data_IF_683324915049
#
_entry.id   IF_683324915049
#
_cell.length_a   1.000
_cell.length_b   1.000
_cell.length_c   1.000
_cell.angle_alpha   90.00
_cell.angle_beta   90.00
_cell.angle_gamma   90.00
#
_symmetry.space_group_name_H-M   'P 1'
#
loop_
_entity.id
_entity.type
_entity.pdbx_description
1 polymer ?
#
# COMPACT_ATOMS: atom_id res chain seq x y z
N UNK A 1 55.99 2.64 23.03
CA UNK A 1 55.54 3.99 22.69
C UNK A 1 54.46 3.75 23.88
N UNK A 2 54.28 4.54 25.24
CA UNK A 2 53.49 4.25 26.48
C UNK A 2 52.37 4.29 26.48
N UNK A 3 51.67 2.73 26.34
CA UNK A 3 50.36 2.85 27.04
C UNK A 3 49.89 3.97 28.22
N UNK A 4 49.50 4.61 28.03
CA UNK A 4 49.33 4.98 29.33
C UNK A 4 47.64 4.51 29.64
N UNK A 5 48.11 4.27 31.03
CA UNK A 5 46.66 3.83 31.99
C UNK A 5 45.66 5.06 32.04
N UNK A 6 44.53 4.97 31.58
CA UNK A 6 43.78 5.67 32.35
C UNK A 6 42.94 4.89 33.35
N UNK A 7 43.21 4.67 34.27
CA UNK A 7 42.58 4.55 36.04
C UNK A 7 41.51 6.00 36.26
N UNK A 8 39.96 5.79 35.11
CA UNK A 8 38.89 6.92 35.94
C UNK A 8 37.73 5.37 35.57
N UNK A 9 36.74 5.70 36.47
CA UNK A 9 35.46 4.46 36.43
C UNK A 9 34.69 6.02 35.91
N UNK A 10 34.84 5.86 34.22
CA UNK A 10 33.74 6.16 33.61
C UNK A 10 33.52 5.76 32.10
N UNK A 11 32.70 4.95 31.85
CA UNK A 11 32.70 3.82 30.70
C UNK A 11 32.60 4.37 30.13
N UNK A 12 34.26 4.60 28.35
CA UNK A 12 34.25 4.81 27.35
C UNK A 12 33.15 3.67 26.77
N UNK A 13 32.57 3.33 25.43
CA UNK A 13 32.12 2.06 25.03
C UNK A 13 32.41 2.15 23.54
N UNK A 14 33.63 1.49 23.31
CA UNK A 14 34.32 1.37 22.36
C UNK A 14 33.90 0.69 20.94
N UNK A 15 32.92 1.25 19.79
CA UNK A 15 32.92 0.33 18.59
C UNK A 15 34.51 0.26 17.60
N UNK A 16 34.93 -0.65 17.47
CA UNK A 16 35.36 -0.75 16.13
C UNK A 16 35.10 -1.20 14.91
N UNK A 17 35.06 -0.32 13.85
CA UNK A 17 35.01 -0.65 12.64
C UNK A 17 35.52 -1.12 11.85
N UNK A 18 35.77 -2.22 10.48
CA UNK A 18 36.37 -1.92 9.38
C UNK A 18 35.96 -1.27 8.38
N UNK A 19 36.31 -0.45 7.45
CA UNK A 19 36.48 -0.25 6.05
C UNK A 19 37.16 -0.17 5.32
N UNK A 20 36.79 -1.62 4.12
CA UNK A 20 37.78 -1.68 3.02
C UNK A 20 37.23 -0.72 1.68
N UNK A 21 38.10 0.24 1.57
CA UNK A 21 37.81 0.76 -0.19
C UNK A 21 39.22 0.69 -0.56
N UNK A 22 39.17 0.60 -1.73
CA UNK A 22 40.22 0.05 -2.65
C UNK A 22 41.47 0.42 -2.56
N UNK A 23 42.01 1.73 -2.10
CA UNK A 23 43.48 2.47 -1.35
C UNK A 23 43.63 2.41 0.23
N UNK A 24 42.91 2.29 0.97
CA UNK A 24 43.11 2.67 2.44
C UNK A 24 42.40 1.47 3.04
N UNK A 25 42.82 1.54 4.28
CA UNK A 25 42.36 0.96 5.79
C UNK A 25 41.89 2.11 6.53
N UNK A 26 41.00 2.25 7.41
CA UNK A 26 40.87 3.60 8.15
C UNK A 26 40.08 2.79 9.35
N UNK A 27 40.19 3.22 10.42
CA UNK A 27 39.90 2.93 11.79
C UNK A 27 38.59 3.77 11.75
N UNK A 28 37.89 3.48 12.05
CA UNK A 28 36.46 4.80 12.40
C UNK A 28 36.18 4.60 14.20
N UNK A 29 36.50 5.85 14.61
CA UNK A 29 36.10 5.66 16.18
C UNK A 29 35.59 6.30 16.17
N UNK A 30 33.79 5.92 16.82
CA UNK A 30 33.06 6.59 16.92
C UNK A 30 32.49 6.46 18.62
N UNK A 31 33.38 8.01 19.20
CA UNK A 31 33.36 7.93 21.04
C UNK A 31 32.02 8.43 21.43
N UNK A 32 30.91 8.16 21.63
CA UNK A 32 30.20 8.20 22.54
C UNK A 32 30.49 9.04 23.69
N UNK A 33 30.60 10.13 23.73
CA UNK A 33 31.08 10.87 24.84
C UNK A 33 29.81 10.61 26.11
N UNK A 34 30.30 10.31 27.13
CA UNK A 34 29.07 10.99 28.17
C UNK A 34 28.54 12.37 27.86
N UNK A 35 27.33 12.70 27.43
CA UNK A 35 26.74 14.00 28.01
C UNK A 35 26.89 14.64 29.39
N UNK A 36 27.54 15.25 29.47
CA UNK A 36 27.46 16.05 31.48
C UNK A 36 26.59 17.19 31.16
N UNK A 37 26.08 17.53 31.91
CA UNK A 37 25.23 18.95 32.07
C UNK A 37 25.74 19.64 33.01
N UNK A 38 26.06 21.10 33.16
CA UNK A 38 26.06 21.81 34.55
C UNK A 38 25.09 22.18 35.39
N UNK A 39 24.26 21.97 34.38
CA UNK A 39 22.74 22.56 34.99
C UNK A 39 21.57 21.96 34.67
N UNK A 40 20.78 21.64 35.58
CA UNK A 40 19.61 20.86 35.29
C UNK A 40 19.19 21.19 33.85
N UNK A 41 18.54 20.00 33.27
CA UNK A 41 18.26 20.11 31.66
C UNK A 41 17.07 19.57 31.78
N UNK A 42 15.62 20.03 31.26
CA UNK A 42 14.51 19.44 30.61
C UNK A 42 14.88 18.84 29.23
N UNK A 43 14.62 17.08 28.47
CA UNK A 43 14.27 17.24 27.47
C UNK A 43 12.86 16.69 27.56
N UNK A 44 12.58 17.04 26.49
CA UNK A 44 11.01 16.73 25.94
C UNK A 44 11.30 15.90 24.67
N UNK A 45 10.76 14.68 25.12
CA UNK A 45 10.55 13.17 24.42
C UNK A 45 9.27 12.44 24.84
N UNK A 46 8.96 12.18 23.75
CA UNK A 46 7.48 11.66 23.51
C UNK A 46 7.19 10.29 24.18
N UNK A 47 8.70 9.80 23.87
CA UNK A 47 8.87 8.43 24.00
C UNK A 47 9.99 7.87 25.03
N UNK A 48 10.03 8.75 26.09
CA UNK A 48 11.13 8.80 26.96
C UNK A 48 11.33 7.18 27.72
N UNK A 49 12.14 6.85 27.79
CA UNK A 49 12.13 5.74 28.66
C UNK A 49 13.54 5.92 30.07
N UNK A 50 13.14 5.66 31.36
CA UNK A 50 13.86 6.23 32.20
C UNK A 50 15.28 4.95 32.32
N UNK A 51 15.50 3.43 31.76
CA UNK A 51 16.16 2.56 31.75
C UNK A 51 17.05 3.68 30.58
N UNK A 52 16.79 4.07 29.53
CA UNK A 52 17.74 4.65 28.13
C UNK A 52 18.13 5.65 28.97
N UNK A 53 17.80 6.87 29.66
CA UNK A 53 18.24 7.67 29.86
C UNK A 53 19.65 7.51 30.88
N UNK A 54 19.23 6.60 32.11
CA UNK A 54 20.21 6.32 33.20
C UNK A 54 21.20 5.92 32.60
N UNK A 55 21.14 5.28 31.43
CA UNK A 55 22.08 4.85 30.54
C UNK A 55 23.08 5.95 29.40
N UNK A 56 22.06 7.05 29.11
CA UNK A 56 22.69 7.73 28.60
C UNK A 56 23.30 9.13 29.15
N UNK A 57 23.02 9.28 30.21
CA UNK A 57 23.50 10.60 31.30
C UNK A 57 24.22 9.78 32.73
N UNK A 58 25.26 8.70 32.66
CA UNK A 58 25.83 8.04 33.78
C UNK A 58 26.13 9.20 34.77
N UNK A 59 25.76 9.07 36.04
CA UNK A 59 25.98 9.96 36.97
C UNK A 59 25.05 11.14 37.53
N UNK A 60 23.90 11.44 36.12
CA UNK A 60 23.25 12.25 36.61
C UNK A 60 21.79 11.51 36.77
N UNK A 61 20.96 12.68 38.00
CA UNK A 61 20.02 12.06 38.89
C UNK A 61 18.96 12.02 37.14
N UNK A 62 17.94 11.39 36.82
CA UNK A 62 16.99 11.30 35.65
C UNK A 62 16.02 11.35 36.68
N UNK A 63 15.04 12.55 36.11
CA UNK A 63 13.66 11.83 36.93
C UNK A 63 12.67 12.03 35.80
N UNK A 64 11.81 10.87 35.53
CA UNK A 64 10.74 11.02 33.90
C UNK A 64 9.36 11.45 34.25
N UNK A 65 9.33 12.96 33.93
CA UNK A 65 7.99 13.24 34.19
C UNK A 65 6.63 13.15 33.15
N UNK A 66 5.59 12.45 33.22
CA UNK A 66 4.50 12.09 32.15
C UNK A 66 3.96 13.51 32.09
N UNK A 67 3.40 14.01 31.59
CA UNK A 67 2.52 15.50 31.41
C UNK A 67 1.49 15.12 30.24
N UNK A 68 0.19 15.30 30.47
CA UNK A 68 -1.15 15.16 29.83
C UNK A 68 -1.40 13.53 29.88
N UNK A 69 -2.72 13.79 29.13
CA UNK A 69 -2.94 12.54 28.50
C UNK A 69 -2.43 11.76 27.16
N UNK A 70 -2.54 10.70 27.60
CA UNK A 70 -2.00 9.66 26.54
C UNK A 70 -3.70 10.11 25.26
N UNK A 71 -3.05 10.43 23.72
CA UNK A 71 -4.49 10.41 23.47
C UNK A 71 -3.89 9.08 21.93
N UNK A 72 -4.76 8.02 22.06
CA UNK A 72 -4.68 6.60 21.07
C UNK A 72 -4.89 6.85 19.96
N UNK A 73 -3.70 6.39 19.00
CA UNK A 73 -3.70 6.44 17.28
C UNK A 73 -4.52 5.21 17.06
N UNK A 74 -5.50 5.76 15.52
CA UNK A 74 -6.22 4.62 15.43
C UNK A 74 -5.90 4.19 14.08
N UNK A 75 -5.45 3.22 13.78
CA UNK A 75 -4.42 2.70 12.36
C UNK A 75 -5.10 1.40 12.02
N UNK A 76 -5.16 1.45 11.34
CA UNK A 76 -5.61 0.13 10.07
C UNK A 76 -4.88 -0.51 9.48
N UNK A 77 -4.75 -1.77 9.75
CA UNK A 77 -3.84 -2.91 9.52
C UNK A 77 -4.33 -3.22 8.06
N UNK A 78 -3.24 -3.41 7.17
CA UNK A 78 -3.89 -4.40 5.80
C UNK A 78 -2.55 -4.52 4.98
N UNK A 79 -1.91 -5.94 5.44
CA UNK A 79 -0.62 -6.49 5.18
C UNK A 79 -0.62 -6.80 3.86
N UNK A 80 -1.47 -7.07 3.23
CA UNK A 80 -1.72 -7.19 1.68
C UNK A 80 -1.65 -5.63 0.84
N UNK A 81 -1.42 -5.02 1.56
CA UNK A 81 -0.32 -3.55 0.75
C UNK A 81 0.78 -3.91 0.90
N UNK A 82 1.93 -4.22 1.38
CA UNK A 82 2.87 -4.83 1.70
C UNK A 82 4.13 -4.63 0.90
N UNK A 83 4.61 -3.46 0.59
CA UNK A 83 5.68 -3.98 -0.61
C UNK A 83 7.09 -4.92 -0.46
N UNK A 84 7.48 -5.38 -1.49
CA UNK A 84 8.65 -5.94 -1.02
C UNK A 84 10.35 -4.75 -1.62
N UNK A 85 10.88 -4.18 -0.48
CA UNK A 85 11.88 -3.25 -0.47
C UNK A 85 13.08 -3.81 -1.30
N UNK A 86 13.17 -4.94 -1.75
CA UNK A 86 14.28 -5.50 -2.59
C UNK A 86 14.03 -5.08 -4.24
N UNK A 87 12.72 -5.39 -4.25
CA UNK A 87 12.15 -4.96 -5.99
C UNK A 87 11.74 -3.92 -5.97
N UNK A 88 11.98 -2.86 -5.55
CA UNK A 88 11.56 -1.43 -5.37
C UNK A 88 13.09 -0.69 -6.40
N UNK A 89 12.41 -0.69 -7.55
CA UNK A 89 13.78 0.46 -8.18
C UNK A 89 13.96 -1.12 -9.53
N UNK A 90 13.65 -2.21 -9.64
CA UNK A 90 13.98 -3.24 -10.78
C UNK A 90 12.74 -3.12 -11.20
N UNK A 91 13.28 -2.66 -12.67
CA UNK A 91 12.23 -2.96 -13.06
C UNK A 91 11.87 -4.46 -13.80
N UNK A 92 12.13 -5.17 -13.18
CA UNK A 92 11.52 -6.50 -13.68
C UNK A 92 10.72 -7.12 -13.38
N UNK A 93 9.59 -6.76 -15.06
CA UNK A 93 9.05 -7.73 -15.75
C UNK A 93 8.13 -9.24 -15.29
N UNK A 94 7.72 -9.29 -13.86
CA UNK A 94 7.23 -10.38 -13.48
C UNK A 94 5.87 -9.65 -13.10
N UNK A 95 4.60 -9.80 -14.23
CA UNK A 95 2.95 -9.17 -13.77
C UNK A 95 2.54 -9.17 -12.95
N UNK A 96 2.81 -10.35 -12.22
CA UNK A 96 2.05 -10.36 -10.56
C UNK A 96 2.78 -9.37 -9.59
N UNK A 97 3.72 -8.79 -9.56
CA UNK A 97 4.63 -7.88 -9.41
C UNK A 97 4.31 -6.43 -9.21
N UNK A 98 4.10 -6.14 -10.79
CA UNK A 98 3.26 -4.89 -11.27
C UNK A 98 1.53 -4.90 -10.81
N UNK A 99 1.27 -6.23 -10.62
CA UNK A 99 -0.37 -6.21 -10.42
C UNK A 99 -0.81 -5.63 -9.15
N UNK A 100 0.08 -6.06 -8.03
CA UNK A 100 0.19 -5.42 -6.46
C UNK A 100 0.74 -4.52 -6.23
N UNK A 101 1.38 -3.77 -7.37
CA UNK A 101 1.80 -2.48 -7.26
C UNK A 101 0.67 -1.36 -7.73
N UNK A 102 0.09 -1.83 -8.85
CA UNK A 102 -0.73 -1.48 -9.28
C UNK A 102 -2.39 -1.55 -8.24
N UNK A 103 -2.46 -2.09 -7.35
CA UNK A 103 -3.74 -2.55 -6.13
C UNK A 103 -2.89 -1.68 -5.63
N UNK A 104 -1.95 -1.52 -5.26
CA UNK A 104 -1.20 -0.12 -3.86
C UNK A 104 -1.46 0.78 -4.11
N UNK A 105 -1.27 0.95 -5.64
CA UNK A 105 -1.78 2.74 -5.81
C UNK A 105 -2.83 3.47 -5.93
N UNK A 106 -3.71 2.23 -6.36
CA UNK A 106 -5.31 2.52 -6.42
C UNK A 106 -5.87 2.42 -4.92
N UNK A 107 -5.72 1.47 -3.94
CA UNK A 107 -6.12 1.35 -2.74
C UNK A 107 -5.59 3.51 -2.40
N UNK A 108 -4.26 3.79 -2.03
CA UNK A 108 -3.61 4.96 -1.72
C UNK A 108 -4.79 6.02 -2.70
N UNK A 109 -5.03 5.91 -3.81
CA UNK A 109 -5.65 7.16 -5.09
C UNK A 109 -6.58 7.03 -4.50
N UNK A 110 -7.57 5.57 -4.19
CA UNK A 110 -9.24 6.13 -3.96
C UNK A 110 -9.45 6.72 -2.96
N UNK A 111 -8.45 6.33 -1.56
CA UNK A 111 -8.52 8.15 -0.01
C UNK A 111 -8.33 8.50 -0.66
N UNK A 112 -7.19 9.10 -1.57
CA UNK A 112 -7.21 10.34 -1.92
C UNK A 112 -8.33 11.07 -3.18
N UNK A 113 -9.26 10.14 -3.53
CA UNK A 113 -10.37 10.61 -3.70
C UNK A 113 -11.73 11.07 -3.79
N UNK A 114 -11.75 10.33 -2.28
CA UNK A 114 -12.94 10.10 -1.58
C UNK A 114 -13.41 10.80 -0.08
N UNK A 115 -11.45 11.29 -0.03
CA UNK A 115 -11.78 12.19 1.09
C UNK A 115 -12.48 13.33 0.90
N UNK A 116 -13.92 13.70 1.35
CA UNK A 116 -14.41 14.78 1.08
C UNK A 116 -13.76 16.26 2.04
N UNK A 117 -12.71 16.42 2.37
CA UNK A 117 -11.78 17.13 3.24
C UNK A 117 -10.67 17.72 2.35
N UNK A 118 -10.63 16.78 1.07
CA UNK A 118 -9.55 16.86 -0.12
C UNK A 118 -8.27 16.69 0.30
N UNK A 119 -7.72 16.12 1.55
CA UNK A 119 -7.04 15.89 2.27
C UNK A 119 -6.10 14.65 1.39
N UNK A 120 -4.52 15.63 1.28
CA UNK A 120 -3.50 14.83 0.57
C UNK A 120 -3.23 13.34 1.63
N UNK A 121 -2.31 12.22 0.76
CA UNK A 121 -1.83 11.51 0.86
C UNK A 121 -0.45 11.45 1.59
N UNK A 122 0.46 10.96 2.01
CA UNK A 122 1.43 11.03 2.47
C UNK A 122 2.07 8.90 2.50
N UNK A 123 2.31 8.30 1.43
CA UNK A 123 3.53 7.22 1.68
C UNK A 123 4.42 6.79 2.30
N UNK A 124 4.50 6.45 3.18
CA UNK A 124 6.24 6.09 4.01
C UNK A 124 6.99 4.52 3.73
N UNK A 125 8.10 4.78 3.55
CA UNK A 125 8.44 3.36 2.62
C UNK A 125 10.32 3.77 2.76
N UNK A 126 10.98 2.80 2.94
CA UNK A 126 12.30 3.06 3.31
C UNK A 126 13.15 3.36 1.93
N UNK A 127 12.87 2.56 0.75
CA UNK A 127 13.37 2.85 -0.78
C UNK A 127 12.72 4.11 -1.33
N UNK A 128 12.21 4.98 -1.14
CA UNK A 128 11.89 5.63 -2.42
C UNK A 128 12.99 6.28 -3.06
N UNK A 129 13.52 5.53 -3.99
CA UNK A 129 14.22 5.74 -5.01
C UNK A 129 13.62 7.13 -5.74
N UNK A 130 13.99 7.96 -5.92
CA UNK A 130 13.12 9.11 -6.90
C UNK A 130 13.28 8.52 -7.93
N UNK A 131 11.55 8.18 -8.64
CA UNK A 131 11.48 7.63 -9.95
C UNK A 131 11.40 5.99 -9.54
N UNK A 132 10.82 5.44 -8.22
CA UNK A 132 10.25 4.15 -7.64
C UNK A 132 8.76 4.01 -8.94
N UNK A 133 8.65 2.77 -9.04
CA UNK A 133 7.53 2.25 -9.75
C UNK A 133 6.60 2.31 -9.49
N UNK A 134 6.20 2.50 -7.85
CA UNK A 134 4.98 2.69 -7.57
C UNK A 134 4.74 4.15 -7.80
N UNK A 135 5.56 5.48 -7.49
CA UNK A 135 5.32 6.61 -7.63
C UNK A 135 5.41 7.16 -8.94
N UNK A 136 5.39 6.45 -10.03
CA UNK A 136 5.25 6.21 -11.11
C UNK A 136 3.93 5.94 -11.67
N UNK A 137 3.70 4.91 -11.38
CA UNK A 137 2.20 4.22 -11.09
C UNK A 137 1.04 5.44 -10.52
N UNK A 138 1.12 6.28 -9.66
CA UNK A 138 0.58 7.03 -8.67
C UNK A 138 0.73 8.31 -9.43
N UNK A 139 1.95 8.91 -9.92
CA UNK A 139 1.52 10.06 -11.01
C UNK A 139 1.20 9.91 -11.95
N UNK A 140 0.93 8.72 -12.64
CA UNK A 140 0.19 8.80 -14.42
C UNK A 140 -0.90 8.73 -13.70
N UNK A 141 -1.81 7.86 -12.58
CA UNK A 141 -2.94 7.67 -12.43
C UNK A 141 -3.44 9.34 -12.16
N UNK A 142 -2.66 9.88 -11.39
CA UNK A 142 -3.20 11.55 -10.66
C UNK A 142 -3.29 12.29 -12.66
N UNK A 143 -1.85 12.13 -13.55
CA UNK A 143 -2.37 12.91 -14.18
C UNK A 143 -3.71 12.56 -15.12
N UNK A 144 -3.57 11.34 -15.44
CA UNK A 144 -5.27 11.01 -16.02
C UNK A 144 -6.45 11.18 -15.30
N UNK A 145 -6.41 11.28 -14.15
CA UNK A 145 -7.31 12.07 -13.42
C UNK A 145 -7.78 13.63 -13.24
N UNK A 146 -6.76 14.11 -13.86
CA UNK A 146 -6.50 15.35 -13.22
C UNK A 146 -6.48 15.98 -12.14
N UNK A 147 -5.67 15.18 -11.01
CA UNK A 147 -5.72 15.31 -9.61
C UNK A 147 -4.35 16.16 -9.44
N UNK A 148 -4.06 17.42 -8.73
CA UNK A 148 -2.84 17.60 -8.58
C UNK A 148 -1.94 16.79 -7.98
N UNK A 149 -0.62 16.90 -8.22
CA UNK A 149 0.17 16.29 -8.28
C UNK A 149 1.33 16.16 -6.51
N UNK A 150 0.64 16.95 -5.67
CA UNK A 150 0.75 16.88 -4.55
C UNK A 150 -0.34 16.26 -3.39
N UNK A 151 -1.28 15.82 -4.25
CA UNK A 151 -2.31 14.97 -3.59
C UNK A 151 -1.93 13.85 -2.80
N UNK A 152 -0.67 13.27 -3.28
CA UNK A 152 0.21 11.88 -2.98
C UNK A 152 1.64 12.21 -2.72
N UNK A 153 1.95 12.36 -1.53
CA UNK A 153 3.51 12.73 -1.35
C UNK A 153 3.86 10.91 -1.30
N UNK A 154 5.27 11.01 -1.18
CA UNK A 154 6.16 9.89 -0.85
C UNK A 154 7.53 10.65 0.12
N UNK A 155 7.77 9.98 1.55
CA UNK A 155 8.62 10.47 2.01
C UNK A 155 9.46 9.55 3.12
N UNK A 156 10.60 9.23 3.44
CA UNK A 156 11.42 8.31 3.61
C UNK A 156 10.83 7.99 4.74
N UNK A 157 10.83 7.02 5.59
CA UNK A 157 9.43 6.89 7.45
C UNK A 157 10.46 7.78 7.87
N UNK A 158 11.54 7.66 8.17
CA UNK A 158 12.76 8.42 9.00
C UNK A 158 12.91 10.49 8.47
N UNK A 159 12.15 10.29 6.85
CA UNK A 159 12.39 11.79 6.66
C UNK A 159 11.39 13.39 7.30
N UNK A 160 12.62 14.20 7.75
CA UNK A 160 11.55 15.22 8.10
C UNK A 160 10.86 15.54 9.83
N UNK A 161 11.35 14.29 10.28
CA UNK A 161 11.20 14.41 12.10
C UNK A 161 11.11 15.61 12.78
N UNK A 162 10.49 16.17 13.59
CA UNK A 162 10.47 17.30 14.37
C UNK A 162 9.30 18.68 13.01
N UNK A 163 9.15 18.23 11.60
CA UNK A 163 8.63 19.01 11.22
C UNK A 163 6.95 18.44 10.69
N UNK A 164 6.08 19.42 10.74
CA UNK A 164 4.66 18.81 10.53
C UNK A 164 4.86 18.91 9.08
N UNK A 165 5.29 19.15 8.36
CA UNK A 165 5.25 19.06 7.18
C UNK A 165 3.74 18.46 6.81
N UNK A 166 3.46 16.68 6.91
CA UNK A 166 2.37 15.99 6.75
C UNK A 166 1.04 16.20 7.60
N UNK A 167 1.41 16.83 8.83
CA UNK A 167 -0.07 17.31 9.24
C UNK A 167 -1.26 17.26 8.48
N UNK A 168 -2.13 16.27 9.34
CA UNK A 168 -3.74 16.13 8.64
C UNK A 168 -3.44 15.12 7.51
N UNK A 169 -2.29 15.28 7.19
CA UNK A 169 -2.82 13.66 5.76
C UNK A 169 -3.28 12.63 6.08
N UNK A 170 -3.42 12.06 5.38
CA UNK A 170 -3.52 10.15 5.36
C UNK A 170 -2.38 9.63 5.55
N UNK A 171 -1.75 8.62 6.36
CA UNK A 171 -0.73 7.77 5.84
C UNK A 171 -1.18 6.23 5.67
N UNK A 172 0.11 6.24 4.73
CA UNK A 172 -0.05 5.12 3.79
C UNK A 172 2.06 4.47 4.36
N UNK A 173 1.99 3.45 5.51
CA UNK A 173 3.41 3.03 5.91
C UNK A 173 3.29 1.72 5.32
N UNK A 174 4.15 1.33 4.34
CA UNK A 174 4.10 0.16 3.28
C UNK A 174 4.92 -0.56 3.78
N UNK A 175 5.63 -0.13 4.58
CA UNK A 175 7.12 -1.16 5.22
C UNK A 175 6.92 -0.78 6.65
N UNK A 176 7.45 -1.74 7.32
CA UNK A 176 7.80 -1.28 8.89
C UNK A 176 9.25 -0.54 8.95
N UNK A 177 9.05 0.30 10.46
CA UNK A 177 10.31 1.14 10.47
C UNK A 177 11.30 0.63 11.26
N UNK A 178 12.84 0.80 10.63
CA UNK A 178 13.81 -0.35 10.75
C UNK A 178 14.98 0.65 11.39
N UNK A 179 15.79 0.31 12.85
CA UNK A 179 16.62 1.20 12.81
C UNK A 179 17.88 0.34 12.56
N UNK A 180 19.30 1.16 11.90
CA UNK A 180 19.97 1.28 11.21
C UNK A 180 20.98 -0.16 11.77
N UNK A 181 21.94 -0.95 11.58
CA UNK A 181 22.52 -1.85 11.92
C UNK A 181 23.97 -1.21 12.49
N UNK A 182 24.04 -0.02 12.08
CA UNK A 182 25.11 0.71 12.94
C UNK A 182 24.25 0.97 14.24
N UNK A 183 23.38 0.87 14.69
CA UNK A 183 22.77 1.47 15.50
C UNK A 183 22.61 0.53 16.88
N UNK A 184 22.78 -0.58 16.24
CA UNK A 184 22.71 -2.05 17.06
C UNK A 184 24.66 -1.96 17.87
N UNK A 185 25.19 -1.90 16.38
CA UNK A 185 26.66 -2.11 16.18
C UNK A 185 27.23 -1.36 17.10
N UNK A 186 26.79 0.35 17.34
CA UNK A 186 27.71 0.90 18.05
C UNK A 186 26.91 2.00 19.05
N UNK A 187 25.51 2.55 18.97
CA UNK A 187 24.43 3.14 20.05
C UNK A 187 24.91 2.33 20.69
N UNK A 188 24.00 1.07 20.69
CA UNK A 188 23.07 -0.16 21.77
C UNK A 188 24.06 -0.34 21.82
N UNK A 189 25.81 -1.31 21.64
CA UNK A 189 27.01 -0.95 22.02
C UNK A 189 28.05 -0.51 23.01
N UNK A 190 27.13 1.02 22.70
CA UNK A 190 27.95 2.06 23.78
C UNK A 190 27.81 2.26 24.89
N UNK A 191 26.24 2.42 24.66
CA UNK A 191 25.31 2.60 26.35
C UNK A 191 24.93 0.95 27.17
N UNK A 192 25.19 0.04 26.86
CA UNK A 192 25.10 -1.62 27.58
C UNK A 192 26.40 -2.35 27.00
N UNK A 193 27.93 -2.07 27.17
CA UNK A 193 28.71 -2.72 26.30
C UNK A 193 28.55 -4.20 27.14
N UNK A 194 28.76 -4.57 28.21
CA UNK A 194 28.51 -5.75 28.61
C UNK A 194 27.39 -6.33 29.12
N UNK A 195 26.05 -5.72 28.67
CA UNK A 195 24.61 -6.12 29.04
C UNK A 195 24.22 -6.59 27.30
N UNK A 196 24.07 -7.70 27.22
CA UNK A 196 23.70 -8.49 25.33
C UNK A 196 21.46 -8.10 26.11
N UNK A 197 21.00 -8.41 27.48
CA UNK A 197 19.65 -8.10 27.74
C UNK A 197 19.36 -6.77 27.50
N UNK A 198 19.99 -6.12 28.49
CA UNK A 198 20.23 -4.25 28.03
C UNK A 198 20.16 -3.88 26.80
N UNK A 199 20.62 -4.35 25.89
CA UNK A 199 21.01 -3.46 24.26
C UNK A 199 19.82 -4.28 24.17
N UNK A 200 18.98 -5.57 23.72
CA UNK A 200 18.04 -5.91 23.11
C UNK A 200 16.83 -5.19 23.74
N UNK A 201 16.46 -5.10 25.43
CA UNK A 201 15.56 -4.30 25.58
C UNK A 201 15.41 -2.64 25.14
N UNK A 202 16.60 -2.17 25.32
CA UNK A 202 17.00 -0.53 24.34
C UNK A 202 16.55 -0.56 22.66
N UNK A 203 16.90 -1.89 21.91
CA UNK A 203 16.60 -1.66 20.85
C UNK A 203 15.12 -2.15 20.48
N UNK A 204 14.24 -3.09 21.19
CA UNK A 204 13.06 -3.29 21.52
C UNK A 204 12.15 -1.58 21.39
N UNK A 205 12.54 -1.17 22.88
CA UNK A 205 12.23 -0.12 23.06
C UNK A 205 12.48 1.40 21.65
N UNK A 206 13.71 1.59 21.23
CA UNK A 206 14.01 2.23 20.43
C UNK A 206 13.21 2.02 18.78
N UNK A 207 12.44 0.71 18.74
CA UNK A 207 12.11 0.35 17.38
C UNK A 207 10.16 0.74 17.95
N UNK A 208 10.24 0.80 19.10
CA UNK A 208 8.67 1.20 19.34
C UNK A 208 8.56 2.54 19.07
N UNK A 209 9.23 3.43 19.58
CA UNK A 209 9.22 5.02 19.26
C UNK A 209 9.40 5.22 17.81
N UNK A 210 10.20 4.42 17.07
CA UNK A 210 10.48 4.44 15.83
C UNK A 210 9.05 4.50 14.56
N UNK A 211 8.18 3.27 15.53
CA UNK A 211 7.19 2.90 15.33
C UNK A 211 5.82 4.00 15.53
N UNK A 212 5.97 4.78 16.59
CA UNK A 212 5.01 5.50 16.80
C UNK A 212 5.50 7.22 16.30
N UNK A 213 6.82 7.50 16.50
CA UNK A 213 7.02 8.60 15.08
C UNK A 213 6.63 8.01 13.96
N UNK A 214 6.73 7.69 13.06
CA UNK A 214 6.49 7.35 12.24
C UNK A 214 4.72 7.67 12.28
N UNK A 215 3.99 6.29 12.92
CA UNK A 215 2.64 6.75 12.85
C UNK A 215 2.09 7.57 13.41
N UNK A 216 2.56 9.39 14.40
CA UNK A 216 2.61 10.13 14.77
C UNK A 216 2.53 11.13 13.23
N UNK A 217 3.10 11.08 12.39
CA UNK A 217 3.20 11.90 11.23
C UNK A 217 2.53 12.69 10.72
N UNK A 218 1.11 12.57 10.53
CA UNK A 218 0.06 12.62 10.43
C UNK A 218 -0.64 13.50 11.45
N UNK A 219 -0.35 13.73 12.73
CA UNK A 219 -0.82 14.41 13.74
C UNK A 219 -2.47 13.78 14.43
N UNK A 220 -2.83 12.62 13.85
CA UNK A 220 -4.24 12.45 14.08
C UNK A 220 -4.93 12.45 15.43
N UNK A 221 -4.01 12.49 16.15
CA UNK A 221 -4.78 12.72 18.00
C UNK A 221 -5.11 14.14 17.81
N UNK A 222 -4.27 15.22 16.92
CA UNK A 222 -5.09 16.89 17.02
C UNK A 222 -6.53 17.02 16.34
N UNK A 223 -7.03 15.90 15.90
CA UNK A 223 -8.49 15.88 14.99
C UNK A 223 -9.64 16.20 16.34
N UNK A 224 -10.63 17.08 15.69
CA UNK A 224 -11.21 17.67 16.95
C UNK A 224 -12.32 16.54 16.89
N UNK A 225 -12.71 15.45 16.23
CA UNK A 225 -13.93 14.79 15.52
C UNK A 225 -13.21 13.56 14.90
N UNK A 226 -13.68 12.57 15.60
CA UNK A 226 -13.19 11.22 14.97
C UNK A 226 -13.45 11.45 13.24
N UNK A 227 -14.53 11.87 12.40
CA UNK A 227 -14.53 12.03 10.99
C UNK A 227 -13.60 12.58 10.49
N UNK A 228 -13.01 13.78 11.61
CA UNK A 228 -11.19 14.43 10.81
C UNK A 228 -10.83 14.10 11.08
N UNK A 229 -10.31 12.51 11.67
CA UNK A 229 -9.60 12.08 11.71
C UNK A 229 -8.41 11.63 10.68
N UNK A 230 -6.85 12.05 10.23
CA UNK A 230 -6.83 11.10 9.10
C UNK A 230 -6.31 9.71 9.29
N UNK A 231 -7.12 9.01 8.04
CA UNK A 231 -6.59 7.58 8.46
C UNK A 231 -4.94 7.28 8.16
N UNK A 232 -4.82 6.17 9.18
CA UNK A 232 -3.06 5.72 9.14
C UNK A 232 -3.52 3.94 8.59
N UNK A 233 -3.31 3.91 7.70
CA UNK A 233 -3.28 2.55 7.25
C UNK A 233 -1.16 2.18 7.06
N UNK A 234 -0.91 0.84 7.69
CA UNK A 234 -0.19 0.22 7.82
C UNK A 234 -0.42 -1.45 6.95
N UNK A 235 0.89 -1.74 6.64
CA UNK A 235 1.53 -2.84 5.49
C UNK A 235 2.10 -3.94 6.21
N UNK A 236 2.15 -3.41 7.78
CA UNK A 236 2.87 -4.22 8.47
C UNK A 236 2.15 -4.70 10.04
N UNK A 237 2.30 -5.79 10.97
CA UNK A 237 1.52 -6.15 11.97
C UNK A 237 2.36 -4.78 13.16
N UNK A 238 2.06 -3.60 13.38
CA UNK A 238 2.06 -3.12 14.72
C UNK A 238 2.05 -3.53 15.88
N UNK A 239 1.10 -4.41 15.77
CA UNK A 239 1.05 -5.24 17.57
C UNK A 239 2.17 -5.56 17.47
N UNK A 240 2.81 -6.35 16.84
CA UNK A 240 3.97 -7.47 16.88
C UNK A 240 5.37 -6.56 17.24
N UNK A 241 5.21 -4.91 16.73
CA UNK A 241 6.55 -3.93 16.84
C UNK A 241 5.94 -3.33 18.45
N UNK A 242 5.20 -3.01 18.87
CA UNK A 242 4.67 -2.41 20.15
C UNK A 242 4.45 -3.25 21.43
N UNK A 243 3.91 -4.68 20.75
CA UNK A 243 3.19 -5.40 21.89
C UNK A 243 2.04 -5.27 22.40
N UNK A 244 1.37 -5.12 23.57
CA UNK A 244 0.11 -5.65 24.53
C UNK A 244 0.33 -4.14 24.37
N UNK A 245 0.05 -2.87 23.67
CA UNK A 245 -0.22 -1.94 24.01
C UNK A 245 -1.88 -0.54 23.31
N UNK A 246 -2.53 -1.32 23.62
CA UNK A 246 -3.54 -0.69 23.26
C UNK A 246 -4.24 0.67 24.09
N UNK A 247 -3.58 1.23 24.57
CA UNK A 247 -3.28 2.42 25.37
C UNK A 247 -2.67 3.16 24.51
N UNK A 248 -2.19 2.78 23.24
CA UNK A 248 -1.60 4.33 22.80
C UNK A 248 -1.90 3.80 20.90
N UNK A 249 -2.40 2.73 20.93
CA UNK A 249 -3.20 2.35 19.65
C UNK A 249 -3.90 1.24 19.32
N UNK A 250 -5.44 1.84 18.57
CA UNK A 250 -6.48 0.76 18.35
C UNK A 250 -6.55 0.81 17.37
N UNK A 251 -6.39 -0.50 17.08
CA UNK A 251 -6.85 -1.32 15.61
C UNK A 251 -8.13 -1.15 15.58
N UNK A 252 -8.19 -0.70 14.27
CA UNK A 252 -9.59 -0.52 13.55
C UNK A 252 -9.21 -1.63 12.11
N UNK A 253 -10.21 -1.89 11.64
CA UNK A 253 -10.30 -3.34 10.52
C UNK A 253 -10.46 -1.79 9.02
N UNK A 254 -9.77 -2.11 8.41
CA UNK A 254 -9.46 -1.70 6.52
C UNK A 254 -10.12 -2.46 5.84
N UNK A 255 -11.41 -1.82 5.07
CA UNK A 255 -12.46 -2.53 4.11
C UNK A 255 -11.62 -1.77 2.81
N UNK A 256 -10.91 -2.83 2.12
CA UNK A 256 -10.41 -2.20 0.83
C UNK A 256 -11.33 -2.47 -0.22
N UNK A 257 -11.11 -1.07 -1.05
CA UNK A 257 -12.07 -0.76 -1.81
C UNK A 257 -12.06 -1.62 -3.41
N UNK A 258 -10.86 -2.37 -3.49
CA UNK A 258 -10.91 -3.58 -4.52
C UNK A 258 -10.44 -4.75 -3.73
N UNK A 259 -11.54 -6.24 -4.68
CA UNK A 259 -11.30 -7.47 -4.49
C UNK A 259 -9.99 -7.53 -4.91
N UNK A 260 -8.94 -7.86 -4.11
CA UNK A 260 -7.75 -8.32 -4.08
C UNK A 260 -7.52 -9.78 -3.81
N UNK A 261 -6.92 -10.55 -4.39
CA UNK A 261 -6.39 -11.68 -3.54
C UNK A 261 -5.57 -11.74 -3.78
N UNK A 262 -4.33 -12.03 -2.71
CA UNK A 262 -2.81 -12.20 -2.47
C UNK A 262 -2.31 -13.55 -3.15
N UNK A 263 -1.39 -13.86 -3.78
CA UNK A 263 -0.65 -14.72 -4.42
C UNK A 263 -1.63 -15.73 -5.53
N UNK A 264 -2.57 -15.06 -5.83
CA UNK A 264 -3.41 -15.31 -7.29
C UNK A 264 -2.52 -15.09 -8.48
N UNK A 265 -2.91 -15.98 -9.53
CA UNK A 265 -2.39 -15.94 -10.99
C UNK A 265 -2.78 -14.75 -11.53
N UNK A 266 -4.03 -14.06 -10.63
CA UNK A 266 -4.95 -12.86 -11.66
C UNK A 266 -5.19 -12.48 -10.48
N UNK A 267 -4.62 -11.37 -9.29
CA UNK A 267 -5.13 -10.95 -8.64
C UNK A 267 -6.30 -10.05 -8.13
N UNK A 268 -6.51 -9.18 -9.57
CA UNK A 268 -7.30 -8.67 -9.76
C UNK A 268 -8.42 -8.70 -10.82
N UNK A 269 -8.58 -10.18 -11.44
CA UNK A 269 -9.77 -10.60 -12.29
C UNK A 269 -11.40 -10.39 -12.12
N UNK A 270 -11.60 -10.43 -10.65
CA UNK A 270 -13.12 -10.40 -10.02
C UNK A 270 -13.37 -8.80 -10.28
N UNK A 271 -12.39 -8.01 -9.47
CA UNK A 271 -12.85 -6.58 -10.15
C UNK A 271 -12.95 -6.17 -11.35
N UNK A 272 -12.20 -6.83 -12.14
CA UNK A 272 -11.92 -6.58 -13.90
C UNK A 272 -13.26 -6.64 -14.05
N UNK A 273 -13.38 -7.96 -13.92
CA UNK A 273 -15.18 -8.88 -14.48
C UNK A 273 -16.10 -7.81 -13.91
N UNK A 274 -16.56 -7.66 -12.51
CA UNK A 274 -17.48 -7.27 -11.88
C UNK A 274 -17.29 -5.56 -12.60
N UNK A 275 -16.81 -5.25 -12.97
CA UNK A 275 -16.68 -3.36 -13.31
C UNK A 275 -16.89 -3.14 -14.99
N UNK A 276 -16.53 -4.07 -15.79
CA UNK A 276 -16.76 -4.60 -16.97
C UNK A 276 -17.85 -4.88 -17.36
N UNK A 277 -18.50 -5.94 -16.66
CA UNK A 277 -19.81 -6.27 -16.48
C UNK A 277 -21.16 -5.41 -16.48
N UNK A 278 -20.56 -4.47 -15.42
CA UNK A 278 -21.65 -3.46 -15.18
C UNK A 278 -21.43 -2.54 -16.08
N UNK A 279 -20.10 -2.13 -16.66
CA UNK A 279 -20.15 -1.32 -17.70
C UNK A 279 -21.14 -1.81 -19.31
N UNK A 280 -21.27 -2.96 -19.30
CA UNK A 280 -22.03 -3.73 -20.70
C UNK A 280 -22.92 -4.09 -20.59
N UNK A 281 -23.63 -3.91 -18.78
CA UNK A 281 -24.76 -4.24 -18.50
C UNK A 281 -25.86 -2.70 -18.76
N UNK A 282 -24.92 -1.56 -18.49
CA UNK A 282 -24.97 -0.13 -18.56
C UNK A 282 -25.68 0.33 -19.79
N UNK A 283 -24.82 -0.33 -20.38
CA UNK A 283 -24.77 -0.44 -22.33
C UNK A 283 -25.64 -0.95 -22.98
N UNK A 284 -25.72 -2.14 -22.45
CA UNK A 284 -26.57 -3.21 -23.46
C UNK A 284 -28.13 -3.93 -23.16
N UNK A 285 -27.73 -3.46 -21.83
CA UNK A 285 -29.06 -4.30 -20.75
C UNK A 285 -28.90 -5.65 -20.44
N UNK A 286 -27.84 -6.06 -20.74
CA UNK A 286 -27.36 -7.78 -20.46
C UNK A 286 -25.73 -8.14 -20.55
N UNK A 287 -25.17 -8.75 -20.26
CA UNK A 287 -23.47 -9.08 -20.06
C UNK A 287 -23.59 -10.21 -21.57
N UNK A 288 -23.48 -10.67 -22.79
CA UNK A 288 -22.90 -11.38 -23.67
C UNK A 288 -21.96 -11.48 -23.31
N UNK A 289 -21.57 -13.41 -23.12
CA UNK A 289 -20.30 -13.53 -22.58
C UNK A 289 -18.80 -13.34 -23.90
N UNK A 290 -19.49 -13.40 -25.01
CA UNK A 290 -18.71 -13.65 -26.41
C UNK A 290 -18.01 -11.88 -26.08
N UNK A 291 -18.92 -10.85 -25.81
CA UNK A 291 -18.53 -9.32 -25.39
C UNK A 291 -17.03 -9.72 -24.39
N UNK A 292 -17.05 -10.30 -22.95
CA UNK A 292 -15.87 -10.85 -22.48
C UNK A 292 -14.88 -11.26 -22.60
N UNK A 293 -15.07 -12.51 -23.70
CA UNK A 293 -14.30 -13.16 -24.47
C UNK A 293 -13.33 -11.73 -25.22
N UNK A 294 -14.46 -10.67 -25.80
CA UNK A 294 -13.68 -9.87 -27.14
C UNK A 294 -12.53 -9.02 -26.75
N UNK A 295 -13.03 -9.01 -25.14
CA UNK A 295 -12.29 -7.03 -24.41
C UNK A 295 -11.23 -8.45 -23.45
N UNK A 296 -10.91 -9.89 -23.56
CA UNK A 296 -10.11 -10.65 -23.41
C UNK A 296 -9.99 -10.79 -21.86
N UNK A 297 -11.16 -10.58 -20.95
CA UNK A 297 -11.40 -10.99 -19.30
C UNK A 297 -11.95 -12.81 -19.77
N UNK A 298 -12.10 -13.80 -20.60
CA UNK A 298 -12.54 -14.40 -20.50
C UNK A 298 -11.72 -15.77 -21.80
N UNK A 299 -11.83 -16.83 -21.45
CA UNK A 299 -11.07 -17.58 -22.51
C UNK A 299 -11.71 -17.77 -23.43
N UNK A 300 -11.06 -17.54 -25.22
CA UNK A 300 -12.25 -17.33 -25.95
C UNK A 300 -12.89 -19.03 -26.11
N UNK A 301 -14.39 -19.08 -25.97
CA UNK A 301 -15.01 -20.20 -26.47
C UNK A 301 -15.79 -19.98 -27.88
N UNK A 302 -16.26 -18.73 -27.82
CA UNK A 302 -16.91 -17.92 -29.58
C UNK A 302 -15.81 -18.22 -30.38
N UNK A 303 -16.58 -18.20 -31.63
CA UNK A 303 -16.24 -18.35 -33.16
C UNK A 303 -15.05 -16.79 -33.32
N UNK A 304 -13.70 -17.24 -33.53
CA UNK A 304 -12.90 -15.90 -34.17
C UNK A 304 -13.88 -14.51 -34.67
N UNK A 305 -14.62 -14.98 -35.46
CA UNK A 305 -15.66 -13.87 -36.45
C UNK A 305 -16.63 -12.85 -35.60
N UNK A 306 -17.02 -13.92 -34.58
CA UNK A 306 -17.98 -13.29 -33.70
C UNK A 306 -17.31 -12.25 -32.65
N UNK A 307 -16.40 -12.91 -32.13
CA UNK A 307 -15.18 -11.95 -31.00
C UNK A 307 -14.82 -10.57 -32.36
N UNK A 308 -14.71 -10.60 -33.01
CA UNK A 308 -14.23 -9.32 -33.85
C UNK A 308 -15.34 -9.15 -34.14
N UNK A 309 -16.65 -9.49 -34.37
CA UNK A 309 -17.60 -8.33 -34.63
C UNK A 309 -18.10 -7.84 -32.95
N UNK A 310 -18.11 -8.92 -32.28
CA UNK A 310 -18.22 -8.27 -30.88
C UNK A 310 -17.61 -6.58 -30.85
N UNK A 311 -16.43 -7.46 -30.67
CA UNK A 311 -15.22 -6.43 -30.10
C UNK A 311 -15.49 -5.36 -31.28
N UNK A 312 -15.44 -4.86 -32.21
CA UNK A 312 -15.91 -4.02 -33.37
C UNK A 312 -17.06 -2.82 -32.96
N UNK A 313 -18.50 -3.95 -32.51
CA UNK A 313 -19.72 -3.00 -31.79
C UNK A 313 -19.16 -2.22 -30.77
N UNK A 314 -18.73 -2.87 -29.74
CA UNK A 314 -17.88 -2.46 -28.42
C UNK A 314 -17.37 -1.29 -28.82
N UNK A 315 -16.48 -1.32 -29.76
CA UNK A 315 -15.82 0.43 -29.84
C UNK A 315 -16.31 1.62 -30.55
N UNK A 316 -17.44 0.86 -30.86
CA UNK A 316 -18.70 1.83 -31.86
C UNK A 316 -19.75 2.71 -30.28
N UNK A 317 -19.37 1.70 -29.52
CA UNK A 317 -20.70 2.08 -28.13
C UNK A 317 -19.92 2.52 -26.76
N UNK A 318 -18.60 2.51 -27.18
CA UNK A 318 -18.07 3.06 -25.53
C UNK A 318 -18.13 4.74 -25.85
N UNK A 319 -18.83 5.31 -24.63
CA UNK A 319 -18.80 6.60 -24.31
C UNK A 319 -18.58 7.32 -23.47
N UNK A 320 -18.37 8.45 -23.19
CA UNK A 320 -18.36 8.81 -21.87
C UNK A 320 -18.98 8.55 -20.97
N UNK A 321 -18.37 7.83 -19.48
CA UNK A 321 -19.33 7.09 -18.67
C UNK A 321 -18.74 5.36 -18.24
N UNK A 322 -18.09 4.82 -19.36
CA UNK A 322 -17.54 3.33 -19.53
C UNK A 322 -15.67 3.71 -19.40
N UNK A 323 -15.05 4.28 -18.71
CA UNK A 323 -14.35 3.98 -18.82
C UNK A 323 -12.73 2.91 -18.45
N UNK A 324 -13.38 1.84 -18.62
CA UNK A 324 -12.56 0.83 -18.71
C UNK A 324 -12.65 0.16 -20.21
N UNK A 325 -14.02 -0.11 -20.84
CA UNK A 325 -14.15 -0.14 -21.99
C UNK A 325 -13.28 0.61 -22.78
N UNK A 326 -13.11 2.16 -22.71
CA UNK A 326 -13.00 3.13 -22.97
C UNK A 326 -11.46 2.66 -23.47
N UNK A 327 -10.55 2.28 -22.27
CA UNK A 327 -9.22 2.57 -22.00
C UNK A 327 -8.88 0.89 -22.93
N UNK A 328 -9.47 0.02 -22.93
CA UNK A 328 -9.12 -1.41 -24.21
C UNK A 328 -9.70 -0.84 -25.08
N UNK A 329 -10.43 -0.02 -25.62
CA UNK A 329 -10.76 0.67 -26.88
C UNK A 329 -9.61 1.24 -27.68
N UNK A 330 -8.85 2.32 -26.92
CA UNK A 330 -7.66 3.12 -27.19
C UNK A 330 -6.52 2.01 -27.02
N UNK A 331 -6.47 0.92 -26.61
CA UNK A 331 -4.95 0.47 -26.00
C UNK A 331 -5.19 -1.10 -26.32
N UNK A 332 -6.52 -1.35 -26.59
CA UNK A 332 -6.43 -3.30 -26.87
C UNK A 332 -6.10 -4.25 -25.63
N UNK A 333 -6.11 -3.99 -24.45
CA UNK A 333 -6.34 -4.40 -23.43
C UNK A 333 -7.06 -3.47 -22.65
N UNK A 334 -7.72 -3.84 -21.67
CA UNK A 334 -8.65 -2.90 -20.62
C UNK A 334 -6.85 -2.68 -19.27
N UNK A 335 -6.65 -1.43 -19.73
CA UNK A 335 -5.69 -0.96 -19.38
C UNK A 335 -4.99 -1.14 -17.39
N UNK A 336 -6.24 -0.49 -16.64
CA UNK A 336 -6.29 -0.93 -15.88
C UNK A 336 -6.07 -2.06 -14.88
N UNK A 337 -5.81 -3.21 -16.18
CA UNK A 337 -5.97 -4.58 -15.60
C UNK A 337 -5.04 -5.37 -16.24
N UNK A 338 -3.67 -4.67 -16.77
CA UNK A 338 -2.76 -4.99 -17.92
C UNK A 338 -1.84 -6.61 -17.45
N UNK A 339 -2.27 -6.85 -16.48
CA UNK A 339 -2.50 -8.32 -15.53
C UNK A 339 -2.74 -8.95 -15.21
N UNK A 340 -4.04 -9.11 -15.68
CA UNK A 340 -5.63 -9.52 -15.47
C UNK A 340 -5.74 -11.03 -16.84
N UNK A 341 -4.83 -11.97 -16.41
CA UNK A 341 -4.98 -13.62 -17.56
C UNK A 341 -6.26 -13.64 -17.75
N UNK A 342 -6.82 -14.04 -19.37
CA UNK A 342 -8.37 -14.47 -19.06
C UNK A 342 -9.25 -15.74 -18.26
N UNK A 343 -9.52 -15.28 -18.17
CA UNK A 343 -10.22 -16.65 -16.78
C UNK A 343 -10.56 -17.82 -18.09
N UNK A 344 -10.40 -19.06 -17.52
CA UNK A 344 -11.16 -20.09 -18.60
C UNK A 344 -12.59 -19.98 -18.58
N UNK A 345 -13.29 -19.67 -17.39
CA UNK A 345 -14.90 -19.71 -17.32
C UNK A 345 -14.98 -17.99 -15.97
N UNK A 346 -16.45 -17.99 -16.14
CA UNK A 346 -16.99 -16.70 -15.37
C UNK A 346 -16.98 -17.46 -14.19
N UNK A 347 -16.41 -16.77 -13.32
CA UNK A 347 -16.48 -17.26 -11.81
C UNK A 347 -18.03 -17.97 -11.14
N UNK A 348 -18.33 -18.32 -10.65
CA UNK A 348 -19.95 -18.95 -10.00
C UNK A 348 -20.30 -18.20 -8.82
N UNK A 349 -19.04 -18.05 -7.88
CA UNK A 349 -19.22 -17.27 -7.09
C UNK A 349 -19.55 -15.36 -7.28
N UNK A 350 -19.13 -14.98 -8.30
CA UNK A 350 -19.16 -13.70 -8.76
C UNK A 350 -20.65 -13.48 -9.60
N UNK A 351 -21.23 -14.42 -10.08
CA UNK A 351 -22.72 -14.84 -10.39
C UNK A 351 -22.90 -15.09 -9.33
N UNK A 352 -23.38 -15.39 -8.51
CA UNK A 352 -23.32 -15.59 -7.35
C UNK A 352 -24.21 -14.23 -6.90
N UNK A 353 -22.92 -13.49 -6.55
CA UNK A 353 -23.29 -11.81 -6.16
C UNK A 353 -23.92 -11.29 -7.02
N UNK A 354 -23.87 -11.27 -8.33
CA UNK A 354 -24.16 -10.53 -9.17
C UNK A 354 -25.87 -10.69 -9.54
N UNK A 355 -26.01 -11.95 -9.26
CA UNK A 355 -27.53 -12.82 -9.13
C UNK A 355 -28.79 -12.24 -7.90
N UNK A 356 -27.58 -12.02 -6.60
CA UNK A 356 -28.29 -11.88 -5.24
C UNK A 356 -29.09 -10.31 -5.04
N UNK A 357 -28.30 -9.42 -6.02
CA UNK A 357 -28.38 -8.04 -6.05
C UNK A 357 -29.14 -7.31 -6.61
N UNK A 358 -29.54 -8.26 -8.67
CA UNK A 358 -30.12 -7.73 -9.43
C UNK A 358 -31.06 -8.78 -10.39
N UNK A 359 -31.28 -10.33 -9.68
CA UNK A 359 -32.18 -10.95 -9.82
C UNK A 359 -31.41 -11.40 -11.72
N UNK A 360 -30.63 -12.24 -11.39
CA UNK A 360 -29.42 -12.25 -12.87
C UNK A 360 -29.02 -13.61 -13.64
N UNK A 361 -29.97 -13.93 -14.59
CA UNK A 361 -29.23 -15.46 -14.66
C UNK A 361 -28.57 -15.57 -16.02
N UNK A 362 -28.28 -16.95 -16.62
CA UNK A 362 -27.94 -16.88 -17.90
C UNK A 362 -28.81 -17.14 -18.55
N UNK A 363 -28.65 -16.71 -19.44
CA UNK A 363 -29.65 -17.01 -20.93
C UNK A 363 -29.05 -17.30 -21.82
N UNK A 364 -29.20 -18.56 -22.92
CA UNK A 364 -28.91 -19.14 -24.06
C UNK A 364 -29.47 -18.71 -24.86
N UNK A 365 -28.96 -17.34 -26.13
CA UNK A 365 -29.51 -16.55 -26.84
C UNK A 365 -28.68 -17.78 -28.04
N UNK A 366 -29.82 -17.71 -29.31
CA UNK A 366 -29.45 -18.28 -30.37
C UNK A 366 -29.00 -17.47 -31.28
N UNK A 367 -28.28 -17.40 -31.45
CA UNK A 367 -27.59 -15.91 -32.75
C UNK A 367 -27.56 -17.44 -34.20
N UNK A 368 -27.62 -16.44 -35.04
CA UNK A 368 -27.36 -16.94 -36.45
C UNK A 368 -25.84 -16.55 -36.75
N UNK A 369 -24.79 -17.53 -37.02
CA UNK A 369 -23.80 -17.15 -37.43
C UNK A 369 -23.61 -17.96 -39.04
N UNK A 370 -22.98 -16.84 -39.79
CA UNK A 370 -23.20 -16.41 -41.56
C UNK A 370 -22.52 -18.12 -41.85
N UNK A 371 -21.06 -18.28 -40.84
CA UNK A 371 -20.20 -19.29 -41.28
C UNK A 371 -20.72 -20.66 -40.43
N UNK A 372 -21.67 -20.50 -39.47
CA UNK A 372 -21.50 -21.89 -38.78
C UNK A 372 -22.81 -22.36 -37.87
N UNK A 373 -23.34 -21.75 -38.72
CA UNK A 373 -25.04 -21.75 -38.03
C UNK A 373 -25.72 -21.14 -37.33
N UNK A 374 -26.67 -21.77 -36.67
CA UNK A 374 -27.30 -21.08 -35.22
C UNK A 374 -26.39 -21.58 -34.07
N UNK A 375 -26.58 -21.07 -33.20
CA UNK A 375 -25.57 -21.18 -32.05
C UNK A 375 -26.38 -20.28 -30.85
N UNK A 376 -26.30 -21.33 -29.75
CA UNK A 376 -26.51 -20.58 -28.72
C UNK A 376 -25.40 -20.31 -27.91
N UNK A 377 -25.80 -19.03 -27.90
CA UNK A 377 -24.45 -17.94 -26.66
C UNK A 377 -24.88 -17.70 -25.40
N UNK A 378 -24.13 -17.77 -24.41
CA UNK A 378 -24.59 -17.37 -22.77
C UNK A 378 -24.40 -15.75 -22.70
N UNK A 379 -25.67 -15.30 -22.25
CA UNK A 379 -25.95 -14.07 -21.72
C UNK A 379 -26.55 -13.85 -20.49
N UNK A 380 -25.71 -12.94 -19.42
CA UNK A 380 -26.37 -12.68 -18.15
C UNK A 380 -27.12 -11.85 -18.47
N UNK A 381 -28.52 -11.55 -17.98
CA UNK A 381 -29.57 -10.72 -18.12
C UNK A 381 -30.70 -11.10 -17.10
N UNK A 382 -31.30 -10.00 -16.81
CA UNK A 382 -32.36 -10.08 -15.77
C UNK A 382 -33.93 -11.02 -16.43
N UNK A 383 -33.78 -10.89 -18.23
CA UNK A 383 -34.63 -11.67 -18.64
C UNK A 383 -34.32 -12.37 -19.79
N UNK A 384 -35.42 -13.30 -20.32
CA UNK A 384 -34.86 -13.67 -21.77
C UNK A 384 -34.89 -12.59 -22.87
N UNK A 385 -35.76 -11.43 -22.81
CA UNK A 385 -36.45 -10.47 -23.22
C UNK A 385 -34.68 -9.93 -23.21
N UNK A 386 -33.91 -9.52 -22.43
CA UNK A 386 -33.09 -8.46 -21.88
C UNK A 386 -31.65 -9.04 -22.79
N UNK A 387 -31.78 -10.42 -22.86
CA UNK A 387 -30.63 -11.14 -23.60
C UNK A 387 -30.79 -11.33 -24.64
N UNK A 388 -31.69 -11.15 -25.25
CA UNK A 388 -32.15 -11.28 -27.00
C UNK A 388 -31.70 -9.63 -27.10
N UNK A 389 -32.31 -8.87 -26.41
CA UNK A 389 -32.26 -7.26 -27.22
C UNK A 389 -30.24 -7.06 -26.31
N UNK A 390 -29.32 -7.70 -25.69
CA UNK A 390 -28.29 -7.07 -25.46
C UNK A 390 -27.66 -7.81 -26.73
N UNK A 391 -28.19 -9.34 -27.06
CA UNK A 391 -27.63 -9.81 -27.90
C UNK A 391 -27.70 -8.71 -29.68
N UNK A 392 -28.83 -8.81 -29.91
CA UNK A 392 -29.08 -7.84 -31.05
C UNK A 392 -28.45 -6.57 -31.09
N UNK A 393 -28.57 -5.97 -29.82
CA UNK A 393 -27.47 -4.36 -29.79
C UNK A 393 -25.95 -4.71 -30.03
N UNK A 394 -25.39 -5.86 -29.60
CA UNK A 394 -23.96 -6.05 -29.82
C UNK A 394 -23.62 -6.77 -31.49
N UNK A 395 -24.59 -7.57 -31.64
CA UNK A 395 -24.54 -8.55 -32.39
C UNK A 395 -25.22 -8.21 -34.19
N UNK A 396 -26.45 -7.99 -33.79
CA UNK A 396 -27.17 -7.55 -35.03
C UNK A 396 -27.12 -6.10 -35.38
N UNK A 397 -27.19 -5.62 -36.83
CA UNK A 397 -27.21 -4.15 -37.49
C UNK A 397 -28.48 -4.36 -38.61
#
# INVERSE_FOLDING_TARGET
MNLLRIQEPGSFALGLRWSQNDANIAFRFDVLRPVTFTQPVLILDAYASQEAYDLTFPGSTVALHTVGTRLPLHVRPARQLRLDSRDEGTGGAAPKREAHRTYVAREILHVAEQDPRQRPVVVLATKLTANGHLQKLVAAELLSKSLPSDRVCFAHWHAGRGVNTFQRHHLFALEAPSLPRRHQDHTLAALAPTDPDARQRLYQHDLRSECLQMLHRTRQVLADTPESRPLIVTAFDVAAILGDTTDVVIHEPLTSHLEYTRKSKNPLLREALRTVTQELLDRLGGVPFVSLEAVGLLRPKSAPALRTRAANRLKTQVRKGTPLLRSWKEEGVIQRYRLVNPAAEFPPDLLAVLDAERGWQVYRVTIDHPRYGLKRHPVLARSQADAEQACQRLLHA
#
